data_IF_013701672038
#
_entry.id   IF_013701672038
#
_cell.length_a   1.000
_cell.length_b   1.000
_cell.length_c   1.000
_cell.angle_alpha   90.00
_cell.angle_beta   90.00
_cell.angle_gamma   90.00
#
_symmetry.space_group_name_H-M   'P 1'
#
loop_
_entity.id
_entity.type
_entity.pdbx_description
1 polymer ?
#
# COMPACT_ATOMS: atom_id res chain seq x y z
N UNK A 1 -9.02 3.96 -19.85
CA UNK A 1 -9.68 2.86 -19.19
C UNK A 1 -9.07 1.77 -20.55
N UNK A 2 -9.09 0.83 -19.66
CA UNK A 2 -9.07 -0.63 -21.15
C UNK A 2 -9.94 -0.48 -21.76
N UNK A 3 -11.70 -0.50 -21.97
CA UNK A 3 -12.54 -0.52 -23.22
C UNK A 3 -11.80 0.98 -24.03
N UNK A 4 -11.42 1.89 -23.47
CA UNK A 4 -10.96 2.68 -24.30
C UNK A 4 -9.80 2.70 -25.44
N UNK A 5 -8.80 1.73 -24.43
CA UNK A 5 -8.09 1.41 -25.40
C UNK A 5 -9.10 0.92 -26.47
N UNK A 6 -9.52 -0.70 -26.03
CA UNK A 6 -9.81 -1.24 -27.06
C UNK A 6 -10.51 -0.18 -28.47
N UNK A 7 -11.70 0.93 -27.81
CA UNK A 7 -12.29 1.80 -29.15
C UNK A 7 -10.93 2.71 -29.73
N UNK A 8 -10.17 3.19 -28.81
CA UNK A 8 -8.72 4.16 -29.82
C UNK A 8 -8.28 3.16 -31.09
N UNK A 9 -7.99 1.67 -30.44
CA UNK A 9 -7.59 0.66 -31.35
C UNK A 9 -8.09 0.38 -32.45
N UNK A 10 -9.89 -0.01 -31.90
CA UNK A 10 -10.62 0.05 -32.98
C UNK A 10 -11.11 0.95 -34.42
N UNK A 11 -10.94 2.67 -33.81
CA UNK A 11 -10.92 3.54 -34.65
C UNK A 11 -9.59 3.79 -35.60
N UNK A 12 -8.77 3.55 -34.74
CA UNK A 12 -7.05 3.35 -35.41
C UNK A 12 -7.24 2.65 -36.99
N UNK A 13 -7.86 1.37 -36.53
CA UNK A 13 -7.55 0.45 -37.62
C UNK A 13 -8.96 0.76 -38.87
N UNK A 14 -9.99 1.36 -38.38
CA UNK A 14 -11.21 1.58 -39.16
C UNK A 14 -10.65 2.86 -40.19
N UNK A 15 -9.60 4.12 -39.82
CA UNK A 15 -8.92 4.88 -40.47
C UNK A 15 -7.99 4.43 -41.10
N UNK A 16 -7.17 3.06 -41.17
CA UNK A 16 -6.88 2.21 -42.01
C UNK A 16 -7.42 1.48 -43.01
N UNK A 17 -8.29 1.32 -43.11
CA UNK A 17 -9.29 0.79 -43.66
C UNK A 17 -9.37 -0.77 -43.50
N UNK A 18 -8.77 -1.34 -42.41
CA UNK A 18 -8.42 -2.36 -41.88
C UNK A 18 -10.07 -3.12 -41.52
N UNK A 19 -10.63 -4.37 -41.61
CA UNK A 19 -11.74 -4.87 -40.30
C UNK A 19 -11.25 -5.01 -39.01
N UNK A 20 -11.87 -4.38 -38.46
CA UNK A 20 -12.10 -4.20 -36.60
C UNK A 20 -13.28 -5.30 -35.99
N UNK A 21 -13.00 -6.03 -35.27
CA UNK A 21 -14.12 -6.09 -33.96
C UNK A 21 -13.29 -6.07 -32.28
N UNK A 22 -14.22 -4.93 -32.18
CA UNK A 22 -13.81 -4.63 -30.38
C UNK A 22 -15.60 -5.44 -29.41
N UNK A 23 -14.81 -6.37 -28.36
CA UNK A 23 -15.75 -7.19 -27.64
C UNK A 23 -14.90 -7.03 -26.18
N UNK A 24 -15.94 -6.00 -25.50
CA UNK A 24 -15.35 -5.88 -23.97
C UNK A 24 -16.38 -6.75 -22.95
N UNK A 25 -15.40 -7.39 -22.23
CA UNK A 25 -15.97 -8.23 -21.19
C UNK A 25 -15.85 -7.59 -19.71
N UNK A 26 -16.68 -7.32 -18.85
CA UNK A 26 -16.83 -6.47 -17.80
C UNK A 26 -16.69 -7.74 -16.82
N UNK A 27 -16.17 -8.30 -15.79
CA UNK A 27 -16.90 -9.49 -15.08
C UNK A 27 -18.23 -8.70 -14.02
N UNK A 28 -18.43 -9.04 -13.27
CA UNK A 28 -20.14 -9.54 -12.55
C UNK A 28 -19.85 -8.37 -11.33
N UNK A 29 -18.60 -8.18 -10.86
CA UNK A 29 -18.14 -7.38 -10.08
C UNK A 29 -18.79 -6.12 -10.32
N UNK A 30 -19.35 -4.85 -9.45
CA UNK A 30 -19.51 -3.38 -9.99
C UNK A 30 -18.24 -2.66 -9.11
N UNK A 31 -17.84 -3.13 -8.44
CA UNK A 31 -16.28 -2.39 -8.66
C UNK A 31 -14.94 -3.60 -8.38
N UNK A 32 -13.83 -3.32 -8.90
CA UNK A 32 -12.85 -4.55 -8.89
C UNK A 32 -13.20 -5.34 -9.90
N UNK A 33 -14.00 -5.81 -10.78
CA UNK A 33 -14.31 -6.93 -11.50
C UNK A 33 -13.06 -6.85 -12.44
N UNK A 34 -12.95 -7.45 -13.14
CA UNK A 34 -11.95 -7.92 -14.08
C UNK A 34 -12.78 -7.53 -15.92
N UNK A 35 -11.69 -6.46 -16.22
CA UNK A 35 -12.26 -6.37 -17.22
C UNK A 35 -11.50 -6.67 -18.51
N UNK A 36 -11.53 -7.20 -19.22
CA UNK A 36 -11.20 -7.52 -20.79
C UNK A 36 -11.77 -7.03 -22.06
N UNK A 37 -10.86 -6.58 -22.60
CA UNK A 37 -11.54 -5.89 -24.43
C UNK A 37 -10.28 -7.21 -25.13
N UNK A 38 -11.22 -7.58 -25.96
CA UNK A 38 -10.98 -8.36 -27.55
C UNK A 38 -10.85 -7.63 -28.38
N UNK A 39 -9.61 -7.53 -28.71
CA UNK A 39 -9.56 -6.34 -30.01
C UNK A 39 -9.15 -7.58 -31.75
N UNK A 40 -9.87 -7.86 -32.63
CA UNK A 40 -9.12 -8.32 -34.16
C UNK A 40 -9.00 -7.60 -34.86
N UNK A 41 -8.39 -7.21 -35.62
CA UNK A 41 -8.00 -6.85 -37.02
C UNK A 41 -7.73 -7.90 -37.90
N UNK A 42 -8.22 -7.84 -39.16
CA UNK A 42 -8.26 -8.29 -40.38
C UNK A 42 -7.88 -7.42 -41.81
N UNK A 43 -7.22 -7.74 -42.68
CA UNK A 43 -7.13 -7.11 -43.79
C UNK A 43 -8.52 -6.70 -44.50
N UNK A 44 -8.72 -5.51 -45.09
CA UNK A 44 -9.85 -5.45 -46.02
C UNK A 44 -10.34 -6.36 -46.85
N UNK A 45 -11.75 -6.99 -47.00
CA UNK A 45 -12.56 -7.85 -47.06
C UNK A 45 -11.91 -8.83 -46.68
N UNK A 46 -11.79 -9.47 -45.69
CA UNK A 46 -11.20 -10.68 -45.36
C UNK A 46 -12.49 -11.20 -43.77
N UNK A 47 -13.03 -11.56 -44.04
CA UNK A 47 -14.23 -11.55 -42.55
C UNK A 47 -13.63 -12.16 -41.37
N UNK A 48 -14.07 -11.34 -40.12
CA UNK A 48 -13.89 -11.35 -38.90
C UNK A 48 -15.55 -12.67 -38.74
N UNK A 49 -15.31 -13.80 -38.20
CA UNK A 49 -16.51 -14.45 -37.98
C UNK A 49 -16.79 -14.39 -36.32
N UNK A 50 -15.77 -14.40 -35.63
CA UNK A 50 -15.86 -14.11 -33.60
C UNK A 50 -15.53 -13.20 -33.03
N UNK A 51 -15.87 -12.51 -32.50
CA UNK A 51 -15.41 -11.15 -31.89
C UNK A 51 -14.18 -11.58 -30.57
N UNK A 52 -14.58 -12.69 -30.37
CA UNK A 52 -14.11 -13.24 -28.68
C UNK A 52 -12.59 -14.03 -29.36
N UNK A 53 -11.56 -13.44 -28.49
CA UNK A 53 -10.32 -14.13 -28.87
C UNK A 53 -10.47 -15.71 -28.91
N UNK A 54 -9.84 -17.04 -28.94
CA UNK A 54 -9.72 -18.09 -28.53
C UNK A 54 -9.20 -18.51 -27.57
N UNK A 55 -9.01 -20.03 -27.17
CA UNK A 55 -7.80 -20.64 -26.14
C UNK A 55 -6.82 -20.89 -27.00
N UNK A 56 -5.16 -20.14 -26.69
CA UNK A 56 -4.30 -20.29 -26.81
C UNK A 56 -4.09 -19.41 -28.23
N UNK A 57 -5.23 -18.32 -28.38
CA UNK A 57 -5.25 -17.29 -29.82
C UNK A 57 -5.15 -16.02 -29.42
N UNK A 58 -4.10 -14.97 -28.65
CA UNK A 58 -4.51 -14.44 -28.40
C UNK A 58 -2.63 -13.84 -29.07
N UNK A 59 -2.30 -12.86 -30.18
CA UNK A 59 -1.06 -12.82 -30.46
C UNK A 59 -0.26 -11.84 -29.68
N UNK A 60 -1.13 -11.01 -28.96
CA UNK A 60 -0.67 -9.75 -28.22
C UNK A 60 -1.54 -9.96 -26.85
N UNK A 61 -0.86 -9.50 -25.99
CA UNK A 61 -1.65 -8.82 -24.64
C UNK A 61 -1.32 -7.78 -24.05
N UNK A 62 -1.94 -6.55 -24.08
CA UNK A 62 -1.48 -5.41 -23.73
C UNK A 62 -2.01 -5.23 -21.65
N UNK A 63 -0.96 -6.50 -20.84
CA UNK A 63 -1.69 -6.43 -19.59
C UNK A 63 -1.72 -4.72 -18.57
N UNK A 64 -3.00 -4.28 -18.45
CA UNK A 64 -3.54 -2.85 -17.51
C UNK A 64 -2.98 -3.11 -16.47
N UNK A 65 -3.68 -4.32 -15.79
CA UNK A 65 -3.39 -4.79 -14.31
C UNK A 65 -3.42 -5.93 -14.39
N UNK A 66 -2.07 -6.64 -13.32
CA UNK A 66 -1.21 -7.64 -13.88
C UNK A 66 -2.32 -8.72 -12.79
N UNK A 67 -3.35 -8.61 -12.16
CA UNK A 67 -3.84 -9.48 -11.30
C UNK A 67 -5.23 -9.86 -12.62
N UNK A 68 -5.85 -9.45 -13.19
CA UNK A 68 -6.44 -9.74 -14.30
C UNK A 68 -5.83 -10.13 -15.69
N UNK A 69 -4.09 -10.06 -15.97
CA UNK A 69 -3.63 -10.31 -16.78
C UNK A 69 -2.61 -11.70 -16.38
N UNK A 70 -2.54 -11.99 -15.27
CA UNK A 70 -2.16 -13.41 -14.32
C UNK A 70 -3.55 -14.09 -14.22
N UNK A 71 -4.78 -13.77 -14.56
CA UNK A 71 -5.52 -14.18 -14.49
C UNK A 71 -6.02 -15.40 -15.39
N UNK A 72 -7.15 -16.47 -15.22
CA UNK A 72 -7.07 -18.05 -15.39
C UNK A 72 -7.68 -17.23 -17.04
N UNK A 73 -8.91 -16.77 -17.05
CA UNK A 73 -9.27 -16.00 -18.07
C UNK A 73 -8.14 -15.98 -19.49
N UNK A 74 -7.82 -14.89 -18.98
CA UNK A 74 -6.15 -14.11 -19.72
C UNK A 74 -5.40 -15.47 -20.37
N UNK A 75 -4.92 -16.01 -19.13
CA UNK A 75 -3.55 -16.93 -19.42
C UNK A 75 -4.24 -18.22 -19.92
N UNK A 76 -5.83 -18.31 -20.16
CA UNK A 76 -6.06 -19.39 -21.19
C UNK A 76 -6.07 -18.87 -22.83
N UNK A 77 -6.26 -17.95 -23.02
CA UNK A 77 -5.69 -16.66 -24.29
C UNK A 77 -4.17 -17.18 -25.18
N UNK A 78 -3.54 -17.17 -23.72
CA UNK A 78 -2.09 -17.12 -24.18
C UNK A 78 -1.35 -18.44 -24.44
N UNK A 79 -0.23 -18.32 -25.36
CA UNK A 79 0.59 -19.71 -25.84
C UNK A 79 1.88 -19.26 -25.54
N UNK A 80 2.98 -19.81 -26.28
CA UNK A 80 4.14 -19.81 -26.28
C UNK A 80 4.71 -18.74 -27.21
N UNK A 81 3.54 -18.21 -28.51
CA UNK A 81 3.86 -17.77 -29.03
C UNK A 81 3.47 -15.95 -28.99
N UNK A 82 2.91 -15.93 -28.16
CA UNK A 82 1.85 -14.76 -27.66
C UNK A 82 2.63 -13.89 -26.78
N UNK A 83 2.81 -12.53 -27.30
CA UNK A 83 3.80 -11.54 -26.52
C UNK A 83 3.22 -10.86 -25.81
N UNK A 84 3.67 -10.26 -24.58
CA UNK A 84 2.54 -9.41 -23.37
C UNK A 84 3.90 -8.38 -22.97
N UNK A 85 3.17 -7.29 -23.14
CA UNK A 85 3.46 -6.59 -22.25
C UNK A 85 2.56 -5.54 -21.13
N UNK A 86 3.06 -5.98 -19.67
CA UNK A 86 2.32 -5.93 -18.64
C UNK A 86 2.69 -5.12 -17.55
N UNK A 87 1.83 -4.08 -16.85
CA UNK A 87 1.63 -3.61 -15.93
C UNK A 87 1.74 -4.05 -14.38
N UNK A 88 2.73 -3.36 -13.65
CA UNK A 88 3.10 -4.38 -12.76
C UNK A 88 2.45 -3.51 -11.20
N UNK A 89 2.22 -2.75 -11.62
CA UNK A 89 1.35 -1.60 -10.54
C UNK A 89 0.64 -2.76 -9.45
N UNK A 90 1.06 -2.77 -8.15
CA UNK A 90 0.12 -3.42 -7.25
C UNK A 90 -1.17 -2.90 -7.07
N UNK A 91 -2.67 -3.57 -7.47
CA UNK A 91 -4.07 -2.95 -7.11
C UNK A 91 -4.52 -3.78 -6.01
N UNK A 92 -4.75 -3.07 -5.02
CA UNK A 92 -5.51 -3.76 -3.93
C UNK A 92 -6.89 -4.52 -4.52
N UNK A 93 -6.94 -5.79 -3.77
CA UNK A 93 -7.72 -6.95 -4.15
C UNK A 93 -8.95 -7.14 -3.58
N UNK A 94 -10.19 -7.49 -3.41
CA UNK A 94 -10.94 -8.11 -2.33
C UNK A 94 -10.27 -8.69 -1.05
N UNK A 95 -9.48 -9.46 -1.34
CA UNK A 95 -8.22 -9.99 -0.32
C UNK A 95 -7.88 -9.45 0.87
N UNK A 96 -7.88 -8.23 -0.07
CA UNK A 96 -6.87 -7.27 0.97
C UNK A 96 -7.82 -6.50 1.72
N UNK A 97 -8.94 -6.34 1.52
CA UNK A 97 -9.81 -6.17 2.74
C UNK A 97 -9.98 -7.28 4.34
N UNK A 98 -9.87 -8.26 3.82
CA UNK A 98 -10.25 -9.72 4.58
C UNK A 98 -8.91 -10.06 5.45
N UNK A 99 -7.50 -9.88 4.80
CA UNK A 99 -6.53 -10.37 5.23
C UNK A 99 -5.18 -8.80 5.44
N UNK A 100 -4.96 -8.76 6.76
CA UNK A 100 -4.19 -7.67 7.09
C UNK A 100 -2.47 -7.76 6.97
N UNK A 101 -2.12 -8.88 6.48
CA UNK A 101 -0.87 -9.40 5.97
C UNK A 101 -0.66 -9.46 5.13
N UNK A 102 -2.07 -9.24 3.75
CA UNK A 102 -1.69 -9.74 2.19
C UNK A 102 -0.63 -8.80 2.19
N UNK A 103 -0.14 -9.44 1.22
CA UNK A 103 1.19 -8.74 0.22
C UNK A 103 0.65 -9.00 -0.97
N UNK A 104 0.96 -8.01 -2.01
CA UNK A 104 0.75 -8.41 -3.62
C UNK A 104 1.37 -9.04 -3.94
N UNK A 105 1.44 -10.35 -4.59
CA UNK A 105 2.15 -11.47 -4.77
C UNK A 105 2.57 -11.01 -5.85
N UNK A 106 3.54 -9.99 -6.44
CA UNK A 106 3.85 -9.28 -8.10
C UNK A 106 4.44 -10.38 -8.51
N UNK A 107 5.61 -10.87 -7.86
CA UNK A 107 6.90 -11.61 -8.27
C UNK A 107 5.83 -13.50 -9.09
N UNK A 108 5.32 -13.90 -8.17
CA UNK A 108 4.15 -15.23 -8.76
C UNK A 108 3.67 -15.02 -9.95
N UNK A 109 2.66 -13.81 -9.59
CA UNK A 109 2.14 -13.87 -10.84
C UNK A 109 2.93 -13.12 -12.64
N UNK A 110 3.79 -12.27 -12.15
CA UNK A 110 4.81 -12.58 -13.23
C UNK A 110 5.51 -13.98 -13.90
N UNK A 111 5.56 -14.28 -12.65
CA UNK A 111 6.23 -16.00 -13.14
C UNK A 111 5.02 -17.13 -13.66
N UNK A 112 3.82 -16.42 -13.65
CA UNK A 112 2.57 -17.13 -13.84
C UNK A 112 2.26 -16.65 -15.69
N UNK A 113 2.83 -16.26 -16.26
CA UNK A 113 2.43 -14.81 -17.27
C UNK A 113 4.09 -15.35 -17.79
N UNK A 114 4.72 -15.03 -17.32
CA UNK A 114 6.26 -15.61 -18.05
C UNK A 114 6.25 -17.23 -18.83
N UNK A 115 5.63 -18.14 -17.71
CA UNK A 115 5.56 -19.29 -17.68
C UNK A 115 4.16 -19.74 -18.67
N UNK A 116 3.13 -18.92 -19.07
CA UNK A 116 2.46 -18.74 -19.79
C UNK A 116 3.30 -18.34 -21.44
N UNK A 117 3.98 -17.81 -21.72
CA UNK A 117 4.30 -17.58 -23.46
C UNK A 117 5.92 -16.95 -23.59
N UNK A 118 6.75 -18.17 -22.15
CA UNK A 118 8.13 -17.54 -22.36
C UNK A 118 8.72 -16.19 -21.98
N UNK A 119 9.52 -16.63 -21.37
CA UNK A 119 10.48 -15.42 -20.22
C UNK A 119 10.71 -14.09 -21.39
N UNK A 120 11.14 -14.67 -22.50
CA UNK A 120 11.30 -13.46 -23.96
C UNK A 120 10.51 -13.00 -24.07
N UNK A 121 9.22 -13.36 -24.67
CA UNK A 121 7.94 -12.96 -24.63
C UNK A 121 6.74 -11.81 -23.77
N UNK A 122 7.73 -11.91 -22.36
CA UNK A 122 6.83 -11.17 -21.41
C UNK A 122 8.04 -9.96 -21.05
N UNK A 123 7.04 -9.00 -21.18
CA UNK A 123 7.96 -7.27 -20.54
C UNK A 123 6.93 -6.82 -19.91
N UNK A 124 8.10 -6.82 -18.77
CA UNK A 124 6.64 -6.11 -17.35
C UNK A 124 7.52 -4.38 -16.92
N UNK A 125 6.79 -3.89 -16.52
CA UNK A 125 6.73 -2.35 -16.64
C UNK A 125 6.36 -1.74 -15.61
N UNK A 126 6.50 -0.98 -14.90
CA UNK A 126 5.89 0.27 -13.89
C UNK A 126 5.34 1.30 -14.78
N UNK A 127 3.98 1.08 -15.38
CA UNK A 127 3.53 2.56 -16.17
C UNK A 127 2.47 2.87 -15.24
N UNK A 128 2.28 2.29 -14.25
CA UNK A 128 1.01 3.60 -12.82
C UNK A 128 2.26 4.18 -12.57
N UNK A 129 3.03 4.07 -12.36
CA UNK A 129 4.09 4.83 -11.51
C UNK A 129 4.90 6.04 -12.48
N UNK A 130 5.27 5.31 -13.47
CA UNK A 130 5.91 5.91 -14.56
C UNK A 130 5.04 7.25 -14.95
N UNK A 131 4.07 7.20 -15.67
CA UNK A 131 2.75 7.78 -15.81
C UNK A 131 2.52 8.72 -14.99
N UNK A 132 2.03 8.32 -13.66
CA UNK A 132 2.12 9.38 -12.36
C UNK A 132 3.23 10.76 -12.60
N UNK A 133 4.44 9.72 -11.92
CA UNK A 133 5.41 10.81 -12.06
C UNK A 133 5.72 11.86 -12.93
N UNK A 134 5.38 11.31 -14.23
CA UNK A 134 5.42 12.26 -15.62
C UNK A 134 4.54 13.04 -16.15
N UNK A 135 3.21 12.84 -15.73
CA UNK A 135 2.07 13.60 -16.06
C UNK A 135 1.06 14.04 -15.19
N UNK A 136 1.44 13.45 -13.75
CA UNK A 136 0.56 14.06 -12.87
C UNK A 136 -0.51 13.00 -12.54
N UNK A 137 -1.03 12.27 -13.12
CA UNK A 137 -2.27 11.46 -13.28
C UNK A 137 -2.13 9.39 -13.50
N UNK A 138 -2.83 9.25 -12.67
CA UNK A 138 -2.29 7.42 -13.04
C UNK A 138 -3.14 6.89 -14.30
N UNK A 139 -4.24 7.57 -14.69
CA UNK A 139 -4.80 7.47 -15.39
C UNK A 139 -4.39 7.28 -16.85
N UNK A 140 -3.18 8.30 -17.47
CA UNK A 140 -2.04 7.94 -18.10
C UNK A 140 -1.43 6.35 -18.33
N UNK A 141 -1.43 5.96 -17.19
CA UNK A 141 -0.55 4.41 -17.83
C UNK A 141 -1.28 3.38 -18.63
N UNK A 142 -2.09 3.68 -18.86
CA UNK A 142 -3.05 2.94 -20.12
C UNK A 142 -2.18 2.88 -21.17
N UNK A 143 -2.24 4.12 -21.90
CA UNK A 143 -2.00 5.21 -23.28
C UNK A 143 -0.03 5.16 -23.56
N UNK A 144 0.43 5.03 -21.85
CA UNK A 144 1.71 4.73 -22.13
C UNK A 144 1.90 3.47 -22.24
N UNK A 145 1.13 2.61 -21.46
CA UNK A 145 1.55 1.03 -22.04
C UNK A 145 1.23 0.43 -23.25
N UNK A 146 0.62 1.53 -23.59
CA UNK A 146 0.10 1.24 -24.99
C UNK A 146 0.94 1.74 -26.07
N UNK A 147 1.77 2.91 -26.18
CA UNK A 147 3.28 3.34 -26.27
C UNK A 147 3.98 2.44 -26.89
N UNK A 148 4.31 2.03 -25.28
CA UNK A 148 5.44 0.63 -24.86
C UNK A 148 4.73 -0.48 -25.90
N UNK A 149 3.95 -0.91 -26.20
CA UNK A 149 3.50 -2.36 -26.40
C UNK A 149 3.33 -1.70 -28.77
N UNK A 150 3.04 -1.28 -28.98
CA UNK A 150 3.50 -0.43 -30.02
C UNK A 150 4.93 -0.39 -30.01
N UNK A 151 5.40 0.33 -29.68
CA UNK A 151 7.04 0.64 -30.05
C UNK A 151 7.60 -0.72 -30.17
N UNK A 152 7.20 -1.63 -29.18
CA UNK A 152 7.78 -2.82 -29.26
C UNK A 152 7.41 -3.76 -30.90
N UNK A 153 6.11 -3.40 -31.31
CA UNK A 153 5.73 -4.33 -32.31
C UNK A 153 4.43 -4.89 -31.92
N UNK A 154 3.84 -5.05 -31.15
CA UNK A 154 2.50 -5.60 -31.04
C UNK A 154 1.39 -4.96 -31.27
N UNK A 155 1.53 -3.76 -31.52
CA UNK A 155 -0.19 -3.18 -32.35
C UNK A 155 0.31 -3.19 -33.81
N UNK A 156 -0.36 -3.95 -34.70
CA UNK A 156 -0.32 -3.85 -36.00
C UNK A 156 -1.02 -2.80 -36.92
N UNK A 157 -0.98 -1.46 -36.00
CA UNK A 157 -1.98 0.03 -36.93
C UNK A 157 -0.30 0.73 -36.55
N UNK A 158 -0.68 1.81 -37.89
CA UNK A 158 0.28 2.93 -37.22
C UNK A 158 0.18 3.85 -36.68
N UNK A 159 1.13 4.50 -35.96
CA UNK A 159 1.50 5.32 -34.91
C UNK A 159 0.46 6.93 -35.53
N UNK A 160 0.08 6.83 -36.92
CA UNK A 160 -0.57 8.42 -37.35
C UNK A 160 -2.04 7.79 -37.04
N UNK A 161 -2.43 6.54 -37.10
CA UNK A 161 -3.91 6.46 -36.98
C UNK A 161 -4.08 6.25 -35.52
N UNK A 162 -3.00 5.91 -34.83
CA UNK A 162 -3.24 6.00 -33.16
C UNK A 162 -3.81 7.57 -32.75
N UNK A 163 -2.79 7.90 -33.23
CA UNK A 163 -2.61 9.95 -32.67
C UNK A 163 -4.11 10.37 -33.13
N UNK A 164 -4.33 9.53 -34.44
CA UNK A 164 -5.78 10.67 -34.63
C UNK A 164 -6.76 10.10 -33.99
N UNK A 165 -6.94 8.79 -33.82
CA UNK A 165 -7.53 8.18 -32.63
C UNK A 165 -8.16 8.82 -31.59
N UNK A 166 -6.63 9.19 -31.24
CA UNK A 166 -6.65 10.00 -29.69
C UNK A 166 -7.41 11.94 -29.82
N UNK A 167 -6.63 11.77 -31.14
CA UNK A 167 -8.00 13.50 -31.47
C UNK A 167 -8.97 13.12 -31.57
N UNK A 168 -9.63 12.43 -32.19
CA UNK A 168 -10.99 12.14 -32.42
C UNK A 168 -11.63 11.77 -31.33
N UNK A 169 -11.22 11.06 -30.35
CA UNK A 169 -11.82 10.90 -28.99
C UNK A 169 -11.90 12.01 -27.81
N UNK A 170 -11.58 13.01 -28.64
CA UNK A 170 -11.76 14.33 -27.63
C UNK A 170 -11.29 14.71 -26.50
N UNK A 171 -11.21 13.78 -25.59
CA UNK A 171 -10.53 13.90 -24.30
C UNK A 171 -9.27 13.86 -23.90
N UNK A 172 -8.68 14.74 -23.38
CA UNK A 172 -7.25 15.03 -22.79
C UNK A 172 -5.97 14.93 -23.80
N UNK A 173 -6.47 15.37 -24.71
CA UNK A 173 -5.58 14.68 -26.34
C UNK A 173 -4.11 15.16 -26.11
N UNK A 174 -3.72 16.00 -25.69
CA UNK A 174 -2.44 16.20 -25.60
C UNK A 174 -1.57 15.77 -24.40
N UNK A 175 -2.43 15.45 -23.33
CA UNK A 175 -1.77 14.54 -22.22
C UNK A 175 -1.84 13.23 -22.66
N UNK A 176 -2.86 12.51 -23.51
CA UNK A 176 -2.96 11.25 -23.77
C UNK A 176 -2.01 11.41 -25.06
N UNK A 177 -1.33 12.02 -25.98
CA UNK A 177 -0.55 11.81 -26.98
C UNK A 177 0.68 11.96 -26.33
N UNK A 178 0.97 12.89 -25.29
CA UNK A 178 2.52 12.61 -24.19
C UNK A 178 2.70 11.16 -23.50
N UNK A 179 1.36 11.16 -23.20
CA UNK A 179 1.65 8.98 -22.31
C UNK A 179 1.86 8.21 -23.05
N UNK A 180 1.46 8.27 -24.91
CA UNK A 180 1.81 7.40 -25.67
C UNK A 180 3.18 7.52 -26.31
N UNK A 181 3.60 8.70 -26.20
CA UNK A 181 4.99 9.14 -27.07
C UNK A 181 5.85 9.02 -25.62
N UNK A 182 5.99 8.70 -24.21
CA UNK A 182 6.64 8.39 -23.46
C UNK A 182 6.95 6.77 -22.72
N UNK A 183 5.20 6.30 -23.14
CA UNK A 183 5.35 5.01 -23.60
C UNK A 183 6.36 4.35 -24.33
N UNK A 184 6.82 4.83 -25.36
CA UNK A 184 7.00 4.36 -26.94
C UNK A 184 8.85 4.63 -26.23
N UNK A 185 8.82 5.85 -25.72
CA UNK A 185 10.15 6.33 -25.64
C UNK A 185 10.83 5.13 -24.21
N UNK A 186 10.17 4.54 -23.18
CA UNK A 186 10.22 3.37 -22.50
C UNK A 186 10.32 2.15 -22.48
N UNK A 187 9.88 2.01 -23.87
CA UNK A 187 10.32 0.81 -24.40
C UNK A 187 11.76 0.50 -25.43
N UNK A 188 12.28 1.96 -26.00
CA UNK A 188 13.65 2.39 -26.41
C UNK A 188 14.54 2.70 -25.24
N UNK A 189 14.33 3.62 -24.35
CA UNK A 189 15.27 3.68 -23.42
C UNK A 189 14.78 3.96 -22.19
N UNK A 190 14.89 2.86 -21.29
CA UNK A 190 14.30 3.05 -20.07
C UNK A 190 14.47 4.14 -19.09
N UNK A 191 16.35 4.11 -19.38
CA UNK A 191 16.88 4.59 -18.26
C UNK A 191 16.61 6.27 -17.95
N UNK A 192 16.30 6.81 -19.40
CA UNK A 192 16.28 8.52 -19.70
C UNK A 192 15.04 8.69 -19.26
N UNK A 193 13.63 7.68 -19.14
CA UNK A 193 12.11 7.97 -18.52
C UNK A 193 12.71 7.78 -17.12
N UNK A 194 13.00 6.62 -16.88
CA UNK A 194 13.16 6.81 -15.53
C UNK A 194 14.18 8.18 -14.79
N UNK A 195 14.97 8.53 -14.92
CA UNK A 195 15.83 10.09 -14.43
C UNK A 195 14.63 11.11 -15.13
N UNK A 196 14.11 11.53 -16.22
CA UNK A 196 13.13 12.37 -16.19
C UNK A 196 11.62 11.77 -15.46
N UNK A 197 11.19 10.57 -14.76
CA UNK A 197 10.55 10.26 -13.82
C UNK A 197 11.16 11.15 -12.43
N UNK A 198 11.91 10.68 -12.07
CA UNK A 198 12.79 10.84 -10.87
C UNK A 198 12.89 12.60 -10.96
N UNK A 199 13.10 13.62 -12.24
CA UNK A 199 13.45 14.51 -12.24
C UNK A 199 11.68 14.98 -12.48
N UNK A 200 10.47 14.67 -12.21
CA UNK A 200 9.26 15.16 -12.02
C UNK A 200 8.65 14.74 -10.78
N UNK A 201 8.97 14.09 -10.55
CA UNK A 201 9.33 13.84 -8.76
C UNK A 201 10.00 15.25 -7.97
N UNK A 202 11.02 15.61 -8.85
CA UNK A 202 11.57 17.04 -8.03
C UNK A 202 10.91 17.87 -8.19
N UNK A 203 9.64 18.14 -8.94
CA UNK A 203 9.18 19.07 -9.19
C UNK A 203 7.81 19.35 -8.30
N UNK A 204 7.59 17.94 -8.34
CA UNK A 204 6.23 17.96 -6.62
C UNK A 204 7.47 17.80 -5.90
N UNK A 205 7.08 18.18 -4.28
CA UNK A 205 8.07 18.58 -3.47
C UNK A 205 8.51 17.90 -3.00
N UNK A 206 9.81 18.02 -2.07
CA UNK A 206 10.91 16.53 -1.62
C UNK A 206 10.24 15.42 -1.34
N UNK A 207 10.41 14.07 -1.11
CA UNK A 207 9.66 13.14 -0.64
C UNK A 207 9.91 13.89 0.71
N UNK A 208 8.56 13.79 1.23
CA UNK A 208 8.95 14.38 3.09
C UNK A 208 9.45 13.51 3.89
N UNK A 209 10.20 13.87 4.60
CA UNK A 209 11.28 13.20 5.11
C UNK A 209 10.31 11.99 6.29
N UNK A 210 9.41 12.52 6.22
CA UNK A 210 7.95 11.51 6.62
C UNK A 210 7.59 10.02 6.41
N UNK A 211 8.28 9.87 4.89
CA UNK A 211 7.43 8.91 3.71
C UNK A 211 9.34 8.58 3.53
N UNK A 212 10.51 8.64 3.89
CA UNK A 212 11.58 7.86 4.13
C UNK A 212 11.77 6.44 4.63
N UNK A 213 11.90 5.73 4.30
CA UNK A 213 12.38 4.07 5.38
C UNK A 213 13.40 4.38 5.52
N UNK A 214 13.42 4.63 7.14
CA UNK A 214 14.88 4.37 7.92
C UNK A 214 15.81 3.29 7.08
N UNK A 215 17.16 3.47 7.28
CA UNK A 215 17.88 3.12 6.63
C UNK A 215 18.77 1.42 7.56
N UNK A 216 18.63 2.23 9.08
CA UNK A 216 19.23 1.79 10.07
C UNK A 216 18.16 1.35 11.10
N UNK A 217 18.70 0.39 12.25
CA UNK A 217 18.18 0.41 13.48
C UNK A 217 18.21 1.75 14.06
N UNK A 218 19.35 2.45 14.15
CA UNK A 218 19.75 3.96 14.70
C UNK A 218 18.70 4.93 14.05
N UNK A 219 18.26 4.85 12.95
CA UNK A 219 17.66 5.90 12.39
C UNK A 219 16.00 5.43 12.63
N UNK A 220 15.60 4.30 12.50
CA UNK A 220 14.48 3.54 13.12
C UNK A 220 14.22 4.14 14.62
N UNK A 221 15.40 3.87 15.76
CA UNK A 221 15.38 4.64 16.89
C UNK A 221 14.59 5.85 16.85
N UNK A 222 15.81 6.63 16.34
CA UNK A 222 15.63 8.33 16.29
C UNK A 222 14.93 8.76 16.47
N UNK A 223 14.08 8.80 15.06
CA UNK A 223 12.67 9.13 14.07
C UNK A 223 11.51 8.35 15.43
N UNK A 224 11.76 7.59 16.14
CA UNK A 224 10.56 7.34 17.09
C UNK A 224 10.90 7.92 18.45
N UNK A 225 11.90 8.38 18.70
CA UNK A 225 12.30 9.38 19.75
C UNK A 225 11.83 10.69 19.53
N UNK A 226 11.89 11.08 18.51
CA UNK A 226 11.27 12.39 17.67
C UNK A 226 9.83 12.33 17.77
N UNK A 227 8.93 11.16 17.23
CA UNK A 227 7.92 10.97 17.22
C UNK A 227 7.18 10.61 18.31
N UNK A 228 7.84 10.49 19.42
CA UNK A 228 7.45 10.18 20.81
C UNK A 228 7.50 11.42 21.75
N UNK A 229 8.07 12.58 21.19
CA UNK A 229 8.44 14.14 21.89
C UNK A 229 7.64 14.93 21.42
N UNK A 230 7.18 14.55 20.14
CA UNK A 230 6.09 15.46 19.50
C UNK A 230 4.36 14.84 20.04
N UNK A 231 4.53 13.48 20.21
CA UNK A 231 3.91 12.49 20.65
C UNK A 231 2.77 12.97 21.93
N UNK A 232 3.90 13.15 22.89
CA UNK A 232 3.53 13.52 24.05
C UNK A 232 4.84 14.61 25.03
N UNK A 233 6.35 13.93 24.77
CA UNK A 233 6.98 14.89 26.09
C UNK A 233 8.43 14.39 25.61
N UNK A 234 9.54 14.90 25.99
CA UNK A 234 10.74 14.03 26.02
C UNK A 234 11.37 13.24 27.44
N UNK A 235 10.27 13.32 28.18
CA UNK A 235 10.34 12.49 29.29
C UNK A 235 9.55 10.85 29.00
N UNK A 236 8.83 11.09 27.49
CA UNK A 236 7.83 10.14 27.57
C UNK A 236 8.83 9.31 26.57
N UNK A 237 9.46 10.25 25.65
CA UNK A 237 10.51 9.48 24.41
C UNK A 237 11.70 9.22 25.19
N UNK A 238 12.22 9.83 26.35
CA UNK A 238 12.91 8.91 26.94
C UNK A 238 13.00 7.34 28.11
N UNK A 239 11.57 7.67 28.25
CA UNK A 239 11.68 6.04 28.55
C UNK A 239 11.50 5.20 27.66
N UNK A 240 10.83 5.14 26.44
CA UNK A 240 10.92 4.25 24.93
C UNK A 240 12.58 3.97 24.80
N UNK A 241 13.38 5.34 24.84
CA UNK A 241 14.46 5.26 24.46
C UNK A 241 15.51 4.20 25.20
N UNK A 242 15.24 4.83 26.90
CA UNK A 242 16.00 4.00 27.68
C UNK A 242 15.68 2.32 27.75
N UNK A 243 14.29 2.01 27.40
CA UNK A 243 14.17 0.63 27.82
C UNK A 243 14.32 -0.44 25.81
N UNK A 244 14.85 0.60 24.88
CA UNK A 244 14.79 0.32 23.76
C UNK A 244 16.62 -0.36 24.09
N UNK A 245 17.40 0.57 24.94
CA UNK A 245 18.83 0.36 25.52
C UNK A 245 19.19 -0.44 26.12
N UNK A 246 18.28 -1.11 26.94
CA UNK A 246 18.73 -1.70 27.54
C UNK A 246 18.29 -3.31 27.32
N UNK A 247 17.52 -3.38 26.37
CA UNK A 247 17.26 -5.04 25.49
C UNK A 247 18.63 -4.83 24.51
N UNK A 248 19.12 -3.96 23.82
CA UNK A 248 19.78 -3.75 22.99
C UNK A 248 21.45 -3.78 23.65
N UNK A 249 22.11 -3.46 24.60
CA UNK A 249 22.52 -4.15 25.56
C UNK A 249 22.84 -5.51 26.07
N UNK A 250 21.58 -6.00 26.49
CA UNK A 250 21.47 -7.68 26.46
C UNK A 250 21.56 -8.23 25.65
N UNK A 251 20.87 -7.87 24.31
CA UNK A 251 21.13 -8.83 23.16
C UNK A 251 22.51 -8.75 22.78
N UNK A 252 23.41 -7.73 22.89
CA UNK A 252 24.47 -7.48 21.87
C UNK A 252 25.14 -8.10 22.86
N UNK A 253 25.61 -8.67 23.99
CA UNK A 253 26.15 -9.19 25.05
C UNK A 253 26.00 -11.06 24.75
N UNK A 254 24.79 -11.42 24.22
CA UNK A 254 24.64 -12.54 23.94
C UNK A 254 25.22 -12.58 22.12
N UNK A 255 24.82 -11.77 20.93
CA UNK A 255 25.29 -12.44 19.58
C UNK A 255 26.51 -11.21 19.16
N UNK A 256 26.93 -10.65 20.06
CA UNK A 256 28.01 -9.80 19.34
C UNK A 256 27.46 -8.54 18.50
N UNK A 257 27.92 -8.53 16.83
CA UNK A 257 28.27 -7.83 15.81
C UNK A 257 26.93 -8.51 14.92
N UNK A 258 26.42 -9.45 15.15
CA UNK A 258 25.03 -9.89 14.84
C UNK A 258 24.03 -9.01 14.57
N UNK A 259 22.98 -9.29 14.09
CA UNK A 259 21.67 -8.97 14.22
C UNK A 259 21.00 -8.65 15.39
N UNK A 260 20.45 -7.19 15.82
CA UNK A 260 19.94 -7.47 16.88
C UNK A 260 17.92 -7.49 16.17
N UNK A 261 17.53 -8.70 16.56
CA UNK A 261 16.46 -9.12 16.14
C UNK A 261 15.35 -8.69 17.78
N UNK A 262 15.81 -9.16 18.57
CA UNK A 262 15.11 -8.72 19.78
C UNK A 262 14.91 -7.16 19.59
N UNK A 263 15.89 -6.44 19.63
CA UNK A 263 16.01 -4.75 19.63
C UNK A 263 14.87 -4.38 18.74
N UNK A 264 15.08 -4.96 17.77
CA UNK A 264 14.02 -4.28 16.53
C UNK A 264 12.82 -4.90 16.93
N UNK A 265 12.89 -5.47 17.41
CA UNK A 265 10.79 -6.32 17.86
C UNK A 265 10.50 -4.96 18.94
N UNK A 266 11.55 -5.18 19.63
CA UNK A 266 11.12 -4.16 21.02
C UNK A 266 11.07 -2.61 20.43
N UNK A 267 11.85 -2.15 20.02
CA UNK A 267 11.88 -0.65 19.22
C UNK A 267 10.66 -0.84 19.04
N UNK A 268 10.26 -1.95 17.68
CA UNK A 268 8.73 -1.45 16.90
C UNK A 268 7.63 -1.35 17.93
N UNK A 269 7.43 -2.36 18.48
CA UNK A 269 6.40 -3.11 19.15
C UNK A 269 6.12 -1.99 20.45
N UNK A 270 6.97 -2.02 21.02
CA UNK A 270 7.32 -0.87 22.20
C UNK A 270 6.44 0.41 21.88
N UNK A 271 7.11 1.10 20.70
CA UNK A 271 6.95 2.32 19.93
C UNK A 271 5.38 2.41 20.04
N UNK A 272 4.90 1.36 18.88
CA UNK A 272 3.45 0.94 18.69
C UNK A 272 2.45 0.94 19.66
N UNK A 273 2.78 0.35 20.89
CA UNK A 273 2.34 0.58 21.95
C UNK A 273 2.01 1.93 22.96
N UNK A 274 3.18 2.43 22.72
CA UNK A 274 3.24 4.14 23.40
C UNK A 274 2.39 5.10 22.46
N UNK A 275 2.83 5.08 21.12
CA UNK A 275 2.35 5.55 19.92
C UNK A 275 0.08 5.19 19.60
N UNK A 276 -0.53 4.95 20.70
CA UNK A 276 -1.70 4.81 19.90
C UNK A 276 -2.15 6.05 19.60
N UNK A 277 -3.25 5.40 18.92
CA UNK A 277 -3.87 6.83 17.84
C UNK A 277 -5.02 7.09 18.89
N UNK A 278 -4.82 8.45 20.22
CA UNK A 278 -5.59 9.03 20.87
C UNK A 278 -6.38 10.19 20.06
N UNK A 279 -7.55 11.14 20.93
CA UNK A 279 -8.21 12.16 20.83
C UNK A 279 -7.05 13.39 20.62
N UNK A 280 -6.03 12.94 21.21
CA UNK A 280 -5.29 14.33 21.40
C UNK A 280 -3.97 14.01 19.87
N UNK A 281 -3.58 12.86 19.49
CA UNK A 281 -2.92 12.36 18.81
C UNK A 281 -3.51 12.41 17.18
N UNK A 282 -4.76 12.05 17.11
CA UNK A 282 -5.68 12.35 15.13
C UNK A 282 -5.39 13.58 15.13
N UNK A 283 -5.92 14.43 16.74
CA UNK A 283 -6.04 16.25 16.01
C UNK A 283 -4.69 16.39 15.83
N UNK A 284 -3.32 16.05 16.37
CA UNK A 284 -2.11 16.41 16.14
C UNK A 284 -1.68 16.26 14.63
N UNK A 285 -2.08 15.19 14.28
CA UNK A 285 -1.78 14.88 12.93
C UNK A 285 -2.65 15.39 11.93
N UNK A 286 -3.77 16.15 12.05
CA UNK A 286 -4.70 16.77 11.24
C UNK A 286 -4.39 18.21 11.24
N UNK A 287 -3.73 18.49 12.03
CA UNK A 287 -3.29 20.12 12.83
C UNK A 287 -1.33 20.12 12.20
N UNK A 288 -1.13 19.03 11.95
CA UNK A 288 0.22 18.96 11.44
C UNK A 288 0.57 19.66 9.56
N UNK A 289 1.55 20.31 9.51
CA UNK A 289 1.59 21.04 8.40
C UNK A 289 1.61 20.24 6.96
N UNK A 290 2.30 18.64 7.39
CA UNK A 290 2.11 17.75 6.49
C UNK A 290 0.69 17.18 5.85
N UNK A 291 -0.14 17.24 6.91
CA UNK A 291 -1.94 17.04 6.54
C UNK A 291 -2.07 17.81 5.32
N UNK A 292 -2.22 19.04 5.30
CA UNK A 292 -2.50 20.49 4.86
C UNK A 292 -1.24 20.49 3.37
N UNK A 293 -0.21 19.88 3.32
CA UNK A 293 0.63 20.00 1.94
C UNK A 293 -0.16 18.73 1.38
N UNK A 294 -0.49 17.89 1.76
CA UNK A 294 -0.60 16.19 0.95
C UNK A 294 -2.50 16.60 0.48
N UNK A 295 -3.08 17.58 1.29
CA UNK A 295 -4.09 17.94 0.68
C UNK A 295 -4.16 19.20 -0.79
N UNK A 296 -3.02 20.16 -0.33
CA UNK A 296 -2.71 20.73 -1.90
C UNK A 296 -2.23 20.10 -3.00
N UNK A 297 -1.31 19.10 -2.70
CA UNK A 297 -0.53 18.11 -3.46
C UNK A 297 -1.76 17.31 -4.36
N UNK A 298 -2.66 16.99 -3.62
CA UNK A 298 -3.68 16.18 -4.11
C UNK A 298 -5.24 16.42 -4.60
N UNK A 299 -5.20 17.77 -4.50
CA UNK A 299 -6.65 18.83 -4.62
C UNK A 299 -6.58 20.44 -5.42
N UNK A 300 -6.44 20.27 -6.47
CA UNK A 300 -6.63 21.72 -7.04
C UNK A 300 -7.94 22.59 -6.65
N UNK A 301 -7.59 23.69 -6.17
CA UNK A 301 -9.28 24.94 -6.04
C UNK A 301 -9.19 24.64 -4.32
N UNK A 302 -10.63 25.15 -4.32
CA UNK A 302 -11.35 25.50 -3.25
C UNK A 302 -11.83 23.89 -2.72
N UNK A 303 -11.14 23.29 -1.18
CA UNK A 303 -11.95 21.99 -1.19
C UNK A 303 -12.58 22.40 0.26
N UNK A 304 -13.94 21.82 0.50
CA UNK A 304 -14.22 21.79 1.81
C UNK A 304 -13.69 20.26 2.43
N UNK A 305 -13.37 20.63 3.21
CA UNK A 305 -13.04 19.37 4.38
C UNK A 305 -14.87 19.14 5.80
N UNK A 306 -15.11 17.62 5.29
CA UNK A 306 -15.94 17.40 6.21
C UNK A 306 -15.61 15.69 6.89
N UNK A 307 -15.74 15.81 8.34
CA UNK A 307 -15.14 14.58 9.01
C UNK A 307 -16.38 13.50 9.52
N UNK A 308 -16.00 12.12 9.58
CA UNK A 308 -16.73 11.79 10.05
C UNK A 308 -16.91 10.88 11.38
N UNK A 309 -16.82 11.66 12.22
CA UNK A 309 -16.82 11.49 14.04
C UNK A 309 -17.47 10.43 14.39
N UNK A 310 -17.17 9.64 16.03
CA UNK A 310 -18.28 8.88 16.75
C UNK A 310 -17.10 9.69 18.09
N UNK A 311 -17.56 11.11 18.47
CA UNK A 311 -16.74 11.59 19.82
C UNK A 311 -17.31 10.63 21.20
N UNK A 312 -17.01 9.65 21.84
CA UNK A 312 -16.72 8.95 22.81
C UNK A 312 -17.89 9.49 23.86
N UNK A 313 -17.76 10.56 24.00
CA UNK A 313 -18.77 11.42 25.37
C UNK A 313 -20.04 11.52 24.36
N UNK A 314 -20.50 11.64 23.61
CA UNK A 314 -21.27 12.52 22.74
C UNK A 314 -21.87 11.25 21.39
N UNK A 315 -21.38 10.33 20.90
CA UNK A 315 -22.08 9.88 19.99
C UNK A 315 -22.60 8.57 20.26
N UNK A 316 -23.99 8.42 20.07
CA UNK A 316 -25.17 7.37 20.49
C UNK A 316 -24.69 5.80 19.94
N UNK A 317 -25.06 5.20 20.58
CA UNK A 317 -24.63 3.67 20.35
C UNK A 317 -25.64 3.15 19.62
N UNK A 318 -25.17 1.68 18.29
CA UNK A 318 -26.76 0.99 17.52
C UNK A 318 -26.84 0.22 18.64
N UNK A 319 -28.00 -0.63 18.06
CA UNK A 319 -28.32 -1.87 18.84
C UNK A 319 -26.75 -3.29 19.21
N UNK A 320 -25.89 -2.86 18.51
CA UNK A 320 -25.03 -3.55 18.91
C UNK A 320 -24.06 -3.31 19.86
N UNK A 321 -24.30 -1.96 20.47
CA UNK A 321 -23.68 -1.21 21.06
C UNK A 321 -21.98 -0.56 20.53
N UNK A 322 -22.27 -0.01 19.62
CA UNK A 322 -21.28 0.51 18.72
C UNK A 322 -21.44 2.00 18.35
N UNK A 323 -20.76 2.79 18.68
CA UNK A 323 -20.56 4.36 18.05
C UNK A 323 -21.20 4.42 17.10
N UNK A 324 -21.82 5.32 16.62
CA UNK A 324 -21.90 5.60 15.35
C UNK A 324 -21.78 7.31 14.91
N UNK A 325 -21.01 7.17 13.88
CA UNK A 325 -20.05 8.27 13.15
C UNK A 325 -21.51 9.33 12.86
N UNK A 326 -21.26 10.70 12.80
CA UNK A 326 -21.81 11.38 12.14
C UNK A 326 -20.38 12.60 11.78
N UNK A 327 -21.48 13.33 10.83
CA UNK A 327 -20.99 14.13 9.74
C UNK A 327 -21.01 15.39 10.38
N UNK A 328 -19.54 16.10 10.44
CA UNK A 328 -19.19 17.63 11.09
C UNK A 328 -18.17 17.93 10.01
N UNK A 329 -18.77 19.18 9.92
CA UNK A 329 -18.08 20.58 8.53
C UNK A 329 -16.71 20.85 9.50
N UNK A 330 -15.92 21.34 8.75
CA UNK A 330 -15.08 21.79 8.87
C UNK A 330 -14.24 22.97 9.75
N UNK A 331 -15.25 23.37 10.50
CA UNK A 331 -15.04 23.51 12.49
C UNK A 331 -14.35 22.50 13.11
N UNK A 332 -14.35 21.57 12.72
CA UNK A 332 -14.02 20.61 13.58
C UNK A 332 -12.27 20.84 13.48
N UNK A 333 -11.56 21.27 12.44
CA UNK A 333 -10.14 21.74 12.66
C UNK A 333 -9.55 22.38 13.82
N UNK A 334 -10.86 23.57 14.31
CA UNK A 334 -10.32 24.66 15.25
C UNK A 334 -10.42 23.48 16.35
N UNK A 335 -11.24 22.81 16.74
CA UNK A 335 -11.39 21.90 17.91
C UNK A 335 -10.03 21.29 18.30
N UNK A 336 -9.51 20.32 16.76
CA UNK A 336 -8.07 19.72 16.52
C UNK A 336 -7.29 20.31 17.11
N UNK A 337 -7.32 21.90 16.81
CA UNK A 337 -6.03 22.78 16.84
C UNK A 337 -5.78 22.65 18.24
N UNK A 338 -6.90 23.18 18.91
CA UNK A 338 -7.08 23.03 20.90
C UNK A 338 -6.60 21.88 21.17
N UNK A 339 -7.01 20.76 20.92
CA UNK A 339 -7.26 19.53 21.05
C UNK A 339 -5.71 18.81 21.34
N UNK A 340 -5.15 19.33 20.27
CA UNK A 340 -3.06 19.35 19.67
C UNK A 340 -2.35 19.63 21.06
N UNK A 341 -3.30 21.10 21.04
CA UNK A 341 -2.40 21.75 22.63
C UNK A 341 -2.23 21.19 23.66
N UNK A 342 -3.33 20.49 23.85
CA UNK A 342 -3.71 20.44 25.05
C UNK A 342 -3.45 18.65 25.54
N UNK A 343 -2.47 18.05 24.71
CA UNK A 343 -1.89 16.81 24.75
C UNK A 343 -1.42 16.24 25.92
N UNK A 344 -0.73 16.97 26.57
CA UNK A 344 -0.05 17.32 28.28
C UNK A 344 -1.51 16.80 29.04
N UNK A 345 -2.58 16.98 28.81
CA UNK A 345 -3.45 16.05 29.52
C UNK A 345 -3.83 14.69 29.32
N UNK A 346 -2.73 14.36 28.54
CA UNK A 346 -3.18 12.42 28.46
C UNK A 346 -2.54 12.00 29.48
N UNK A 347 -3.23 11.32 30.61
CA UNK A 347 -3.01 10.46 31.28
C UNK A 347 -3.19 11.31 32.45
N UNK A 348 -3.52 12.35 32.59
CA UNK A 348 -3.60 13.28 34.04
C UNK A 348 -5.10 13.23 34.90
N UNK A 349 -5.35 13.39 35.57
CA UNK A 349 -6.75 13.00 36.48
C UNK A 349 -7.78 14.12 35.81
N UNK A 350 -7.33 15.37 34.86
CA UNK A 350 -7.95 16.28 34.24
C UNK A 350 -8.36 15.40 32.65
N UNK A 351 -7.33 14.92 32.19
CA UNK A 351 -7.86 13.64 30.79
C UNK A 351 -9.86 13.42 31.10
N UNK A 352 -10.29 13.84 29.97
CA UNK A 352 -11.89 14.00 30.22
C UNK A 352 -11.96 12.64 29.29
N UNK A 353 -11.05 11.82 28.13
CA UNK A 353 -10.79 10.69 27.60
C UNK A 353 -10.16 9.78 28.25
N UNK A 354 -9.10 9.52 29.17
CA UNK A 354 -8.61 8.69 29.57
C UNK A 354 -8.60 7.74 30.94
N UNK A 355 -10.42 8.03 31.51
CA UNK A 355 -10.97 7.52 32.12
C UNK A 355 -11.97 6.27 31.53
N UNK A 356 -11.61 5.90 30.25
CA UNK A 356 -12.71 5.62 29.43
C UNK A 356 -11.81 3.56 29.49
N UNK A 357 -12.57 2.72 28.87
CA UNK A 357 -12.31 1.69 29.39
C UNK A 357 -10.93 0.97 28.14
N UNK A 358 -11.11 1.74 27.26
CA UNK A 358 -10.26 1.49 25.82
C UNK A 358 -8.67 1.90 26.13
N UNK A 359 -8.93 3.66 26.75
CA UNK A 359 -7.74 3.87 27.56
C UNK A 359 -7.26 3.71 28.90
N UNK A 360 -7.13 3.16 29.44
CA UNK A 360 -7.16 2.51 30.55
C UNK A 360 -6.62 1.25 30.02
N UNK A 361 -6.62 -0.06 29.20
CA UNK A 361 -6.52 -1.08 28.58
C UNK A 361 -5.28 -0.36 27.86
N UNK A 362 -5.32 0.68 26.92
CA UNK A 362 -4.15 0.44 26.24
C UNK A 362 -2.88 1.37 27.37
N UNK A 363 -3.22 2.40 28.34
CA UNK A 363 -1.85 2.67 29.03
C UNK A 363 -1.44 1.43 29.86
N UNK A 364 -2.35 0.60 30.55
CA UNK A 364 -1.96 -1.10 30.82
C UNK A 364 -1.41 -1.45 30.02
N UNK A 365 -1.44 -2.12 28.89
CA UNK A 365 -1.02 -2.70 27.79
C UNK A 365 0.43 -2.32 27.60
N UNK A 366 0.74 -1.04 27.79
CA UNK A 366 2.56 -0.22 28.04
C UNK A 366 3.49 -0.85 28.87
N UNK A 367 2.37 -1.22 30.39
CA UNK A 367 3.21 -1.55 31.28
C UNK A 367 3.21 -3.12 31.64
N UNK A 368 2.33 -3.59 30.45
CA UNK A 368 2.16 -5.29 30.74
C UNK A 368 3.05 -5.98 29.80
N UNK A 369 3.34 -5.03 28.78
CA UNK A 369 4.65 -5.34 28.28
C UNK A 369 5.81 -5.11 28.12
N UNK A 370 6.56 -3.38 28.94
CA UNK A 370 7.50 -3.28 30.03
C UNK A 370 7.72 -4.57 30.89
N UNK A 371 6.73 -4.89 31.75
CA UNK A 371 6.93 -5.79 32.41
C UNK A 371 7.54 -7.39 31.82
N UNK A 372 7.07 -7.60 30.09
CA UNK A 372 7.31 -8.43 29.88
C UNK A 372 8.64 -8.60 29.51
N UNK A 373 8.87 -7.20 28.40
CA UNK A 373 10.18 -7.51 28.25
C UNK A 373 11.49 -7.51 29.14
N UNK A 374 11.06 -6.85 30.46
CA UNK A 374 12.31 -7.32 31.65
C UNK A 374 12.16 -8.55 32.17
N UNK A 375 11.28 -9.37 31.98
CA UNK A 375 10.86 -10.83 32.21
C UNK A 375 12.24 -11.56 31.04
N UNK A 376 11.92 -10.81 29.94
CA UNK A 376 12.49 -11.74 29.24
C UNK A 376 13.89 -11.51 29.48
N UNK A 377 14.56 -10.27 29.88
CA UNK A 377 15.79 -10.22 29.61
C UNK A 377 16.49 -10.55 30.92
N UNK A 378 16.04 -11.28 31.94
CA UNK A 378 16.25 -11.67 33.59
C UNK A 378 16.96 -13.01 32.99
N UNK A 379 16.61 -13.86 31.62
CA UNK A 379 17.09 -15.23 31.80
C UNK A 379 17.15 -15.36 30.33
N UNK A 380 17.01 -14.07 29.24
CA UNK A 380 17.76 -14.36 28.26
C UNK A 380 18.87 -14.73 28.05
N UNK A 381 19.09 -16.24 27.12
CA UNK A 381 20.89 -16.42 26.41
C UNK A 381 20.12 -16.85 25.24
N UNK A 382 20.94 -17.32 24.31
CA UNK A 382 21.41 -17.24 22.57
C UNK A 382 20.08 -18.27 22.37
N UNK A 383 19.81 -19.20 23.36
CA UNK A 383 18.91 -20.34 22.95
C UNK A 383 17.36 -20.14 22.96
N UNK A 384 17.54 -18.99 24.05
CA UNK A 384 15.98 -18.28 24.25
C UNK A 384 15.64 -16.51 23.63
N UNK A 385 16.40 -16.76 22.80
CA UNK A 385 17.01 -15.54 21.99
C UNK A 385 15.43 -15.53 20.66
N UNK A 386 15.32 -16.69 20.31
CA UNK A 386 14.14 -16.71 18.85
C UNK A 386 12.63 -16.88 19.54
N UNK A 387 12.73 -17.27 21.00
CA UNK A 387 10.96 -17.21 21.43
C UNK A 387 11.16 -15.77 22.30
N UNK A 388 12.12 -15.04 22.56
CA UNK A 388 11.87 -13.88 23.30
C UNK A 388 11.72 -12.84 22.12
N UNK A 389 12.15 -13.04 20.72
CA UNK A 389 12.49 -12.17 19.80
C UNK A 389 10.10 -12.72 19.33
N UNK A 390 9.98 -14.04 19.50
CA UNK A 390 8.58 -14.07 19.02
C UNK A 390 7.11 -13.21 20.55
N UNK A 391 7.91 -13.53 21.28
CA UNK A 391 6.75 -12.99 22.46
C UNK A 391 7.28 -11.17 22.36
N UNK A 392 8.05 -10.64 21.77
CA UNK A 392 8.32 -9.24 21.87
C UNK A 392 7.38 -8.76 20.75
N UNK A 393 7.10 -9.69 19.79
CA UNK A 393 6.66 -9.26 18.47
C UNK A 393 4.80 -9.66 18.37
N UNK A 394 4.19 -10.09 19.62
CA UNK A 394 3.10 -10.29 19.83
C UNK A 394 2.15 -8.71 19.44
N UNK A 395 2.34 -7.52 20.04
CA UNK A 395 1.85 -6.57 19.68
C UNK A 395 0.94 -6.13 17.96
N UNK A 396 2.41 -6.48 17.53
CA UNK A 396 2.09 -6.45 15.88
C UNK A 396 0.90 -6.71 15.10
N UNK A 397 -0.09 -8.05 16.04
CA UNK A 397 -1.39 -8.87 15.76
C UNK A 397 -2.32 -7.44 16.53
N UNK A 398 -2.15 -6.97 17.33
CA UNK A 398 -3.21 -5.79 17.72
C UNK A 398 -3.39 -4.60 16.71
N UNK A 399 -4.29 -5.12 15.78
CA UNK A 399 -4.93 -3.83 14.82
C UNK A 399 -6.40 -3.71 15.04
N UNK A 400 -6.59 -2.53 14.10
CA UNK A 400 -7.74 -1.93 14.38
C UNK A 400 -8.09 -0.86 15.15
N UNK A 401 -9.53 -0.49 15.61
CA UNK A 401 -9.62 0.57 16.07
C UNK A 401 -11.24 0.30 16.94
N UNK A 402 -11.44 0.02 18.21
CA UNK A 402 -13.28 -0.11 18.96
C UNK A 402 -12.68 -1.22 19.12
N UNK A 403 -14.00 -1.62 18.90
CA UNK A 403 -14.39 -3.44 18.81
C UNK A 403 -13.12 -4.57 18.29
N UNK A 404 -12.82 -3.97 17.39
CA UNK A 404 -12.23 -4.91 16.47
C UNK A 404 -10.23 -4.75 17.30
N UNK A 405 -9.85 -3.70 17.64
CA UNK A 405 -8.89 -3.67 18.44
C UNK A 405 -9.15 -4.64 19.77
N UNK A 406 -10.07 -4.44 20.41
CA UNK A 406 -10.31 -5.52 21.57
C UNK A 406 -10.62 -6.79 21.35
N UNK A 407 -10.63 -6.98 19.91
CA UNK A 407 -11.10 -8.36 20.08
C UNK A 407 -9.29 -9.12 19.86
N UNK A 408 -8.94 -8.63 19.04
CA UNK A 408 -7.43 -8.72 18.81
C UNK A 408 -6.80 -8.41 19.61
N UNK A 409 -6.86 -7.51 21.03
CA UNK A 409 -6.08 -7.72 21.96
C UNK A 409 -6.38 -8.70 22.79
N UNK A 410 -7.83 -9.04 22.90
CA UNK A 410 -7.91 -10.20 23.61
C UNK A 410 -7.52 -11.89 23.13
N UNK A 411 -7.21 -12.16 22.00
CA UNK A 411 -6.64 -12.97 21.31
C UNK A 411 -5.01 -12.90 21.49
N UNK A 412 -4.26 -11.24 21.75
CA UNK A 412 -2.88 -11.92 21.82
C UNK A 412 -2.87 -11.76 22.90
N UNK A 413 -3.43 -11.27 23.98
CA UNK A 413 -3.43 -11.55 25.47
C UNK A 413 -3.54 -13.13 25.81
N UNK A 414 -4.28 -13.81 24.79
CA UNK A 414 -3.79 -15.55 25.44
C UNK A 414 -3.09 -16.03 24.89
N UNK A 415 -2.26 -15.49 23.65
CA UNK A 415 -1.04 -16.04 22.43
C UNK A 415 0.45 -15.58 23.82
N UNK A 416 0.11 -14.71 24.15
CA UNK A 416 0.90 -13.89 25.00
C UNK A 416 1.42 -14.86 26.39
N UNK A 417 0.31 -14.71 26.98
CA UNK A 417 0.53 -15.77 28.06
C UNK A 417 1.22 -17.65 27.84
N UNK A 418 0.29 -18.06 26.54
CA UNK A 418 0.86 -19.18 26.04
C UNK A 418 2.75 -19.39 25.59
N UNK A 419 3.09 -18.30 25.04
CA UNK A 419 4.15 -17.72 24.33
C UNK A 419 5.63 -17.95 26.18
N UNK A 420 4.46 -16.97 26.88
CA UNK A 420 5.55 -16.83 28.32
C UNK A 420 5.98 -17.99 28.82
N UNK A 421 4.22 -18.52 29.46
CA UNK A 421 4.64 -20.24 29.40
C UNK A 421 5.85 -21.12 29.63
N UNK A 422 5.69 -21.01 27.65
CA UNK A 422 6.77 -21.99 27.15
C UNK A 422 8.06 -21.24 27.57
N UNK A 423 8.52 -20.01 27.69
CA UNK A 423 9.73 -19.04 27.85
C UNK A 423 10.08 -19.58 28.78
N UNK A 424 9.41 -19.29 29.91
CA UNK A 424 9.48 -20.00 31.48
C UNK A 424 9.76 -21.74 31.70
N UNK A 425 9.17 -22.23 30.88
CA UNK A 425 9.55 -23.85 31.24
C UNK A 425 11.06 -24.09 31.13
N UNK A 426 11.48 -25.00 32.24
CA UNK A 426 13.06 -25.52 31.90
C UNK A 426 13.45 -25.98 30.54
N UNK A 427 14.51 -25.31 29.97
CA UNK A 427 15.08 -26.16 28.90
C UNK A 427 14.79 -27.53 29.38
N UNK A 428 14.88 -28.34 27.97
CA UNK A 428 14.54 -30.07 28.03
C UNK A 428 15.98 -30.55 27.97
N UNK A 429 16.30 -30.68 29.39
CA UNK A 429 17.39 -31.55 29.73
C UNK A 429 17.66 -32.61 28.38
N UNK A 430 18.70 -32.23 27.46
CA UNK A 430 19.24 -33.01 26.81
C UNK A 430 19.54 -34.82 27.41
N UNK A 431 18.96 -35.62 27.34
CA UNK A 431 18.80 -37.25 27.81
C UNK A 431 20.47 -37.49 27.15
N UNK A 432 21.52 -37.17 27.68
CA UNK A 432 22.71 -37.45 27.42
C UNK A 432 23.05 -39.42 27.05
#
# INVERSE_FOLDING_TARGET
GVVTIGQLLGMAAHLEGLQVTVLDMAGLAQKNGAVMSFVRFARAGEPLYAPRIGVAGADAVLGCDLVVTAGREALARMNGATRVVANVAGTPTADFTRNPDWKFPADGMQSAIADAVGTENAEFVDATRLATALLGDAIASNLFLLGHAWQRGLVPLSGAAIDRAIELNGVAIEQNRTAFAWGRTAALDRERVEAAAAAGLGKSAPTPVSRRLSASLDETIARRVDHLVDYQDERYARRYRERVERVRQAERALVGEGPLALTDAVARNLFKLMAYKDEYEVARLYTASAFRERLDEQFEGDFRLSFHLAPPLLARRNAKGELVKREYGSWVMNVFAVLARLRRLRGTTFDPFGRTEERRAERQLVADYEATVDRLLETLDVQRLPLAVRIASIPDEIRGFGHVKARNLASARKRWGEEMARYEAPAPVEAG
#
